data_IF_132402796838
#
_entry.id   IF_132402796838
#
_cell.length_a   1.000
_cell.length_b   1.000
_cell.length_c   1.000
_cell.angle_alpha   90.00
_cell.angle_beta   90.00
_cell.angle_gamma   90.00
#
_symmetry.space_group_name_H-M   'P 1'
#
loop_
_entity.id
_entity.type
_entity.pdbx_description
1 polymer ?
#
# COMPACT_ATOMS: atom_id res chain seq x y z
N UNK A 1 -20.46 -4.46 -14.89
CA UNK A 1 -18.56 -3.28 -15.08
C UNK A 1 -18.08 -5.10 -14.51
N UNK A 2 -16.94 -5.24 -14.85
CA UNK A 2 -15.76 -6.19 -15.13
C UNK A 2 -14.80 -5.68 -14.58
N UNK A 3 -14.13 -6.31 -13.42
CA UNK A 3 -12.61 -5.64 -13.25
C UNK A 3 -11.84 -6.88 -12.75
N UNK A 4 -10.77 -6.52 -13.78
CA UNK A 4 -9.48 -7.59 -13.91
C UNK A 4 -7.81 -7.00 -13.26
N UNK A 5 -6.94 -7.01 -13.01
CA UNK A 5 -6.23 -6.41 -12.66
C UNK A 5 -4.96 -6.98 -13.77
N UNK A 6 -4.59 -5.86 -14.23
CA UNK A 6 -3.47 -6.10 -15.43
C UNK A 6 -2.26 -6.29 -14.49
N UNK A 7 -1.66 -7.20 -15.44
CA UNK A 7 -0.28 -8.25 -15.54
C UNK A 7 0.84 -7.23 -15.79
N UNK A 8 1.89 -7.24 -14.88
CA UNK A 8 3.21 -7.37 -15.40
C UNK A 8 3.78 -5.89 -15.89
N UNK A 9 2.83 -4.75 -15.46
CA UNK A 9 2.79 -3.47 -16.12
C UNK A 9 3.37 -2.45 -14.62
N UNK A 10 3.90 -1.48 -15.04
CA UNK A 10 3.99 -0.69 -13.97
C UNK A 10 2.87 0.53 -14.27
N UNK A 11 2.40 0.78 -13.00
CA UNK A 11 0.94 1.57 -13.14
C UNK A 11 1.48 3.04 -13.34
N UNK A 12 0.44 3.31 -14.33
CA UNK A 12 0.55 5.05 -14.15
C UNK A 12 0.57 5.87 -13.22
N UNK A 13 0.52 7.33 -13.23
CA UNK A 13 0.42 8.14 -11.77
C UNK A 13 -0.71 8.64 -12.51
N UNK A 14 -1.86 8.79 -11.19
CA UNK A 14 -3.19 8.56 -11.41
C UNK A 14 -3.21 10.36 -11.29
N UNK A 15 -3.96 11.13 -12.01
CA UNK A 15 -4.69 12.89 -12.19
C UNK A 15 -4.88 13.04 -10.52
N UNK A 16 -4.45 14.13 -9.84
CA UNK A 16 -4.89 14.74 -8.53
C UNK A 16 -6.84 15.24 -8.84
N UNK A 17 -7.40 14.76 -7.86
CA UNK A 17 -8.79 15.32 -7.69
C UNK A 17 -8.88 16.68 -7.43
N UNK A 18 -9.26 17.64 -8.30
CA UNK A 18 -9.87 18.97 -7.73
C UNK A 18 -10.74 19.16 -6.86
N UNK A 19 -11.98 18.70 -7.28
CA UNK A 19 -13.37 18.28 -6.42
C UNK A 19 -13.93 17.17 -5.71
N UNK A 20 -13.13 16.57 -4.93
CA UNK A 20 -13.69 15.33 -4.64
C UNK A 20 -14.98 15.54 -4.30
N UNK A 21 -16.01 16.44 -4.30
CA UNK A 21 -17.45 15.71 -4.11
C UNK A 21 -18.02 15.78 -5.65
N UNK A 22 -17.24 16.42 -6.69
CA UNK A 22 -18.11 16.09 -7.70
C UNK A 22 -17.54 14.79 -8.06
N UNK A 23 -15.98 14.40 -8.22
CA UNK A 23 -15.78 13.08 -8.20
C UNK A 23 -16.68 11.97 -7.95
N UNK A 24 -16.91 11.99 -6.69
CA UNK A 24 -17.32 10.95 -5.94
C UNK A 24 -19.33 10.61 -6.65
N UNK A 25 -19.50 11.85 -6.59
CA UNK A 25 -21.15 12.03 -7.27
C UNK A 25 -20.77 11.22 -8.84
N UNK A 26 -19.59 11.65 -9.98
CA UNK A 26 -19.71 11.56 -10.91
C UNK A 26 -19.37 9.70 -11.04
N UNK A 27 -18.98 9.44 -10.33
CA UNK A 27 -17.51 8.18 -10.30
C UNK A 27 -18.39 7.00 -9.05
N UNK A 28 -19.52 7.32 -8.19
CA UNK A 28 -20.72 6.60 -7.76
C UNK A 28 -20.23 5.05 -8.25
N UNK A 29 -21.21 4.43 -9.15
CA UNK A 29 -21.33 3.66 -9.22
C UNK A 29 -20.06 2.57 -9.61
N UNK A 30 -18.94 3.39 -10.33
CA UNK A 30 -17.53 3.19 -10.36
C UNK A 30 -16.69 2.52 -9.26
N UNK A 31 -16.85 3.73 -7.73
CA UNK A 31 -16.62 3.71 -6.61
C UNK A 31 -16.81 1.68 -5.97
N UNK A 32 -18.31 1.72 -5.59
CA UNK A 32 -18.72 0.86 -5.13
C UNK A 32 -18.58 -0.04 -5.82
N UNK A 33 -18.61 -0.26 -7.49
CA UNK A 33 -18.06 -1.87 -8.02
C UNK A 33 -16.74 -2.01 -8.20
N UNK A 34 -15.93 -1.08 -7.67
CA UNK A 34 -14.38 -1.12 -7.23
C UNK A 34 -14.64 -2.03 -6.13
N UNK A 35 -15.22 -1.76 -5.08
CA UNK A 35 -15.17 -1.83 -3.44
C UNK A 35 -15.83 -3.05 -3.31
N UNK A 36 -16.47 -3.81 -3.82
CA UNK A 36 -17.10 -4.63 -4.06
C UNK A 36 -15.99 -6.16 -4.93
N UNK A 37 -15.43 -5.48 -6.13
CA UNK A 37 -13.87 -6.48 -6.54
C UNK A 37 -13.02 -6.25 -5.73
N UNK A 38 -13.03 -5.39 -4.80
CA UNK A 38 -11.70 -5.53 -4.00
C UNK A 38 -11.87 -6.46 -2.74
N UNK A 39 -12.73 -6.71 -2.11
CA UNK A 39 -13.73 -7.60 -0.95
C UNK A 39 -13.27 -9.03 -1.82
N UNK A 40 -13.85 -9.05 -3.07
CA UNK A 40 -13.93 -10.10 -3.51
C UNK A 40 -12.90 -10.84 -3.54
N UNK A 41 -11.66 -10.38 -3.87
CA UNK A 41 -10.28 -10.73 -3.56
C UNK A 41 -9.44 -10.91 -2.39
N UNK A 42 -9.34 -12.40 -2.13
CA UNK A 42 -9.24 -12.76 -1.47
C UNK A 42 -7.50 -13.13 -0.99
N UNK A 43 -6.81 -12.44 -1.81
CA UNK A 43 -5.52 -12.71 -2.29
C UNK A 43 -4.58 -11.42 -2.11
N UNK A 44 -5.41 -10.37 -1.85
CA UNK A 44 -5.00 -9.15 -1.64
C UNK A 44 -5.22 -8.29 -0.38
N UNK A 45 -4.24 -7.64 0.19
CA UNK A 45 -4.58 -6.45 1.70
C UNK A 45 -5.07 -5.58 0.96
N UNK A 46 -4.49 -5.05 -0.10
CA UNK A 46 -4.50 -3.49 -1.03
C UNK A 46 -4.98 -3.79 -1.82
N UNK A 47 -5.35 -3.05 -2.88
CA UNK A 47 -5.43 -2.72 -4.19
C UNK A 47 -5.53 -1.15 -4.40
N UNK A 48 -5.08 -0.72 -5.45
CA UNK A 48 -5.22 0.63 -6.16
C UNK A 48 -5.51 0.17 -7.75
N UNK A 49 -6.66 1.43 -7.83
CA UNK A 49 -7.56 1.66 -9.00
C UNK A 49 -6.89 1.47 -10.29
N UNK A 50 -5.69 2.29 -10.70
CA UNK A 50 -4.70 2.22 -11.63
C UNK A 50 -4.24 0.91 -11.65
N UNK A 51 -3.79 -0.36 -10.76
CA UNK A 51 -3.60 -1.67 -11.07
C UNK A 51 -5.06 -2.30 -11.91
N UNK A 52 -6.19 -1.79 -12.13
CA UNK A 52 -6.95 -2.08 -12.64
C UNK A 52 -7.40 -1.90 -14.10
N UNK A 53 -8.15 -2.86 -14.97
CA UNK A 53 -8.80 -2.36 -16.34
C UNK A 53 -10.81 -2.92 -15.86
N UNK A 54 -11.15 -1.82 -15.96
CA UNK A 54 -12.63 -2.19 -15.98
C UNK A 54 -13.32 -2.46 -17.40
N UNK A 55 -13.95 -3.32 -17.94
CA UNK A 55 -14.02 -3.47 -19.10
C UNK A 55 -13.43 -3.65 -20.30
N UNK A 56 -12.59 -3.97 -20.00
CA UNK A 56 -11.00 -3.91 -20.53
C UNK A 56 -10.39 -2.56 -21.14
N UNK A 57 -10.65 -1.61 -20.61
CA UNK A 57 -9.77 -0.39 -20.25
C UNK A 57 -9.62 -0.09 -18.84
N UNK A 58 -8.04 0.94 -18.54
CA UNK A 58 -7.33 1.10 -17.26
C UNK A 58 -8.26 1.78 -16.73
N UNK A 59 -8.45 1.44 -15.15
CA UNK A 59 -9.33 2.14 -14.33
C UNK A 59 -8.59 2.87 -13.50
N UNK A 60 -8.08 4.18 -14.65
CA UNK A 60 -7.19 5.10 -14.53
C UNK A 60 -7.89 6.32 -13.19
N UNK A 61 -8.39 5.93 -11.86
CA UNK A 61 -9.26 6.61 -10.64
C UNK A 61 -7.90 6.76 -9.84
N UNK A 62 -7.46 7.76 -9.00
CA UNK A 62 -6.84 8.06 -7.67
C UNK A 62 -7.70 7.69 -6.38
N UNK A 63 -7.97 6.55 -5.67
CA UNK A 63 -7.84 5.71 -5.28
C UNK A 63 -7.93 4.10 -4.99
N UNK A 64 -7.37 4.24 -3.70
CA UNK A 64 -7.30 2.60 -3.30
C UNK A 64 -8.38 2.14 -2.17
N UNK A 65 -8.21 0.87 -2.10
CA UNK A 65 -8.98 -0.25 -1.63
C UNK A 65 -7.67 -0.55 -0.53
N UNK A 66 -8.04 -0.36 0.86
CA UNK A 66 -7.37 -1.21 2.00
C UNK A 66 -8.26 -1.59 3.03
N UNK A 67 -7.72 -3.27 2.99
CA UNK A 67 -8.33 -3.87 4.14
C UNK A 67 -7.76 -4.18 5.56
N UNK A 68 -8.40 -4.15 6.49
CA UNK A 68 -7.57 -4.45 7.96
C UNK A 68 -6.93 -5.59 8.24
N UNK A 69 -5.77 -5.17 8.22
CA UNK A 69 -4.73 -6.45 8.20
C UNK A 69 -4.86 -7.35 9.55
N UNK A 70 -5.98 -6.68 10.46
CA UNK A 70 -6.00 -7.73 11.93
C UNK A 70 -7.34 -8.07 11.93
N UNK A 71 -8.26 -8.09 11.42
CA UNK A 71 -9.34 -8.08 11.25
C UNK A 71 -9.95 -9.52 10.84
N UNK A 72 -10.64 -10.09 11.85
CA UNK A 72 -11.31 -11.78 11.09
C UNK A 72 -12.84 -11.53 9.76
N UNK A 73 -13.40 -9.60 9.95
CA UNK A 73 -13.94 -9.48 9.43
C UNK A 73 -13.21 -8.66 8.26
N UNK A 74 -13.04 -8.68 6.77
CA UNK A 74 -12.50 -8.03 6.17
C UNK A 74 -13.21 -6.91 5.23
N UNK A 75 -12.98 -5.75 6.85
CA UNK A 75 -13.77 -4.58 6.14
C UNK A 75 -12.59 -3.69 5.01
N UNK A 76 -13.14 -3.13 4.27
CA UNK A 76 -12.41 -2.84 2.78
C UNK A 76 -13.12 -1.17 2.78
N UNK A 77 -11.79 -0.81 3.09
CA UNK A 77 -11.66 0.99 3.43
C UNK A 77 -11.74 1.28 1.77
N UNK A 78 -12.36 2.12 1.31
CA UNK A 78 -12.11 2.78 -0.16
C UNK A 78 -11.44 4.22 0.91
N UNK A 79 -10.52 4.45 -0.27
CA UNK A 79 -9.84 6.06 0.42
C UNK A 79 -9.43 6.55 -1.14
N UNK A 80 -10.53 7.53 -1.26
CA UNK A 80 -10.36 8.77 -2.60
C UNK A 80 -8.94 9.81 -2.60
N UNK A 81 -8.49 10.32 -3.13
CA UNK A 81 -7.06 10.99 -3.12
C UNK A 81 -6.57 10.73 -1.59
N UNK A 82 -5.76 9.34 -1.56
CA UNK A 82 -5.41 9.47 -0.48
C UNK A 82 -3.36 10.23 -0.73
N UNK A 83 -3.15 10.43 0.40
CA UNK A 83 -1.78 11.17 0.43
C UNK A 83 -1.24 10.80 1.86
N UNK A 84 0.08 10.32 1.57
CA UNK A 84 0.89 10.15 2.48
C UNK A 84 1.32 11.61 2.78
N UNK A 85 1.23 12.03 4.62
CA UNK A 85 1.76 13.86 4.42
C UNK A 85 3.08 13.25 5.53
N UNK A 86 2.90 12.30 6.06
CA UNK A 86 4.59 12.18 6.89
C UNK A 86 4.77 10.39 6.78
N UNK A 87 6.09 10.08 6.34
CA UNK A 87 6.58 8.60 6.71
C UNK A 87 7.86 8.72 8.06
N UNK A 88 8.01 7.91 9.16
CA UNK A 88 8.68 7.76 10.52
C UNK A 88 8.62 6.64 10.41
N UNK A 89 10.27 6.51 12.40
CA UNK A 89 9.86 4.97 12.48
C UNK A 89 11.06 4.52 11.95
N UNK A 90 11.41 3.61 12.43
CA UNK A 90 12.09 2.31 12.29
C UNK A 90 11.85 2.76 10.75
N UNK A 91 13.14 2.71 9.20
CA UNK A 91 13.10 2.19 7.77
C UNK A 91 13.28 1.25 7.87
N UNK A 92 12.89 0.15 7.22
CA UNK A 92 13.01 -1.31 6.38
C UNK A 92 13.01 -1.52 5.03
N UNK A 93 13.86 -2.14 4.56
CA UNK A 93 13.40 -2.95 2.95
C UNK A 93 12.67 -4.11 3.39
N UNK A 94 11.22 -3.97 2.71
CA UNK A 94 10.37 -5.30 2.50
C UNK A 94 10.35 -5.57 1.17
N UNK A 95 9.94 -6.92 1.38
CA UNK A 95 8.99 -7.93 0.09
C UNK A 95 8.30 -8.01 0.56
N UNK A 96 7.49 -7.84 -0.99
CA UNK A 96 6.34 -7.64 -1.09
C UNK A 96 5.54 -8.11 -1.95
N UNK A 97 4.35 -8.98 -1.90
CA UNK A 97 3.10 -9.57 -2.99
C UNK A 97 2.81 -8.22 -3.49
N UNK A 98 2.30 -7.95 -4.85
CA UNK A 98 1.96 -7.22 -5.58
C UNK A 98 1.20 -8.13 -6.67
N UNK A 99 -0.47 -7.72 -6.52
CA UNK A 99 -1.16 -8.28 -7.69
C UNK A 99 -0.76 -8.01 -8.81
N UNK A 100 -0.43 -7.10 -9.16
CA UNK A 100 0.11 -6.86 -10.88
C UNK A 100 1.27 -7.84 -10.96
N UNK A 101 2.33 -8.46 -10.29
CA UNK A 101 3.36 -8.86 -10.28
C UNK A 101 3.04 -10.81 -10.70
N UNK A 102 1.94 -10.73 -10.12
CA UNK A 102 1.82 -12.83 -9.40
C UNK A 102 1.57 -13.61 -10.55
N UNK A 103 1.52 -12.74 -12.08
CA UNK A 103 1.00 -13.85 -13.08
C UNK A 103 2.36 -14.66 -13.20
N UNK A 104 3.81 -14.01 -12.65
CA UNK A 104 5.42 -14.33 -12.90
C UNK A 104 5.51 -15.16 -10.96
N UNK A 105 5.50 -16.47 -11.48
CA UNK A 105 5.93 -17.22 -9.96
C UNK A 105 7.50 -16.66 -9.97
N UNK A 106 7.72 -16.26 -8.22
CA UNK A 106 9.30 -15.81 -8.16
C UNK A 106 9.36 -14.57 -8.15
N UNK A 107 8.33 -13.47 -8.56
CA UNK A 107 8.74 -12.08 -8.21
C UNK A 107 8.37 -11.45 -7.35
N UNK A 108 8.92 -10.69 -6.32
CA UNK A 108 8.46 -9.67 -4.99
C UNK A 108 8.77 -8.17 -5.73
N UNK A 109 7.87 -7.27 -5.48
CA UNK A 109 8.04 -5.85 -4.45
C UNK A 109 9.83 -5.66 -3.83
N UNK A 110 10.57 -5.05 -4.08
CA UNK A 110 11.95 -4.49 -2.94
C UNK A 110 11.36 -3.36 -2.53
N UNK A 111 11.17 -2.67 -1.53
CA UNK A 111 10.59 -1.41 -0.97
C UNK A 111 11.30 -1.09 0.36
N UNK A 112 12.03 0.07 0.19
CA UNK A 112 12.10 0.52 1.94
C UNK A 112 10.74 1.06 2.35
N UNK A 113 10.27 0.65 3.65
CA UNK A 113 9.09 0.84 4.09
C UNK A 113 9.32 1.72 5.71
N UNK A 114 8.92 2.56 5.50
CA UNK A 114 8.77 3.42 6.57
C UNK A 114 7.82 2.48 8.50
N UNK A 115 8.05 2.54 9.59
CA UNK A 115 7.01 1.10 10.61
C UNK A 115 5.46 2.52 10.59
N UNK A 116 5.60 3.72 10.54
CA UNK A 116 4.77 4.65 10.69
C UNK A 116 4.42 5.36 9.34
N UNK A 117 3.29 5.73 9.04
CA UNK A 117 2.63 6.80 8.29
C UNK A 117 1.49 7.38 8.50
N UNK A 118 1.37 8.60 8.05
CA UNK A 118 0.46 9.08 8.33
C UNK A 118 -0.23 10.13 7.12
N UNK A 119 -1.55 9.57 6.77
CA UNK A 119 -2.23 9.09 5.92
C UNK A 119 -3.86 10.12 5.90
N UNK A 120 -3.71 11.33 4.69
CA UNK A 120 -5.00 11.58 4.53
C UNK A 120 -5.86 11.32 3.76
N UNK A 121 -7.18 10.78 3.10
CA UNK A 121 -8.10 10.65 2.27
C UNK A 121 -9.09 10.77 2.28
N UNK A 122 -10.34 10.73 1.29
CA UNK A 122 -12.21 10.76 1.74
C UNK A 122 -12.31 9.43 1.48
N UNK A 123 -13.62 9.34 2.33
CA UNK A 123 -14.22 7.82 1.96
C UNK A 123 -15.35 8.40 1.41
N UNK A 124 -15.86 7.64 0.35
CA UNK A 124 -16.75 7.50 -0.37
C UNK A 124 -18.30 8.39 -0.02
N UNK A 125 -18.43 8.42 1.20
CA UNK A 125 -19.50 9.85 1.75
C UNK A 125 -18.86 10.68 1.84
N UNK A 126 -17.80 11.29 1.54
CA UNK A 126 -17.39 12.59 1.01
C UNK A 126 -16.62 13.21 2.60
N UNK A 127 -16.46 12.33 3.75
CA UNK A 127 -15.43 12.65 5.33
C UNK A 127 -14.55 12.55 4.58
N UNK A 128 -13.25 13.78 5.17
CA UNK A 128 -12.13 13.59 5.29
C UNK A 128 -11.74 12.63 6.43
N UNK A 129 -10.72 11.76 6.12
CA UNK A 129 -9.66 11.38 7.29
C UNK A 129 -8.26 11.90 7.28
N UNK A 130 -7.68 12.10 8.65
CA UNK A 130 -6.43 11.66 8.82
C UNK A 130 -6.13 10.97 10.12
N UNK A 131 -5.25 9.58 9.26
CA UNK A 131 -5.18 8.59 10.39
C UNK A 131 -3.54 8.63 10.17
N UNK A 132 -3.08 7.55 11.59
CA UNK A 132 -1.47 7.08 11.70
C UNK A 132 -1.94 5.20 11.55
N UNK A 133 -1.11 5.07 10.52
CA UNK A 133 -0.87 3.26 10.35
C UNK A 133 0.58 3.17 11.03
N UNK A 134 0.79 1.90 11.63
CA UNK A 134 2.02 1.36 11.98
C UNK A 134 2.29 0.06 11.18
N UNK A 135 3.49 -0.40 11.23
CA UNK A 135 3.87 -1.97 10.73
C UNK A 135 3.31 -2.55 9.75
N UNK A 136 2.51 -3.47 9.27
CA UNK A 136 2.19 -4.42 7.92
C UNK A 136 0.86 -3.26 7.67
N UNK A 137 0.23 -2.33 8.18
CA UNK A 137 -0.96 -1.52 7.77
C UNK A 137 -0.46 -0.69 6.97
N UNK A 138 0.92 0.07 7.81
CA UNK A 138 1.56 1.30 6.98
C UNK A 138 1.96 0.72 5.91
N UNK A 139 2.78 -0.36 5.82
CA UNK A 139 3.59 -1.58 4.94
C UNK A 139 2.34 -0.96 3.52
N UNK A 140 1.34 -1.27 3.79
CA UNK A 140 0.19 -1.73 2.59
C UNK A 140 -0.34 -0.66 2.25
N UNK A 141 -0.80 -0.04 3.31
CA UNK A 141 -0.89 2.30 2.62
C UNK A 141 0.40 2.66 1.32
N UNK A 142 1.76 2.69 2.33
CA UNK A 142 2.51 2.89 1.27
C UNK A 142 2.82 2.38 0.08
N UNK A 143 2.51 0.76 0.03
CA UNK A 143 2.63 0.23 -1.35
C UNK A 143 1.31 0.74 -2.46
N UNK A 144 0.27 1.09 -1.95
CA UNK A 144 -0.70 1.39 -2.48
C UNK A 144 -0.85 2.61 -3.04
N UNK A 145 -0.46 3.88 -2.07
CA UNK A 145 -0.27 4.92 -2.67
C UNK A 145 1.23 5.54 -3.25
N UNK A 146 2.14 4.35 -3.67
CA UNK A 146 2.88 4.23 -4.69
C UNK A 146 2.45 3.86 -5.91
N UNK A 147 1.38 2.87 -6.22
CA UNK A 147 1.04 2.36 -7.09
C UNK A 147 -0.02 3.74 -7.70
N UNK A 148 -0.37 4.60 -7.58
CA UNK A 148 -1.60 5.75 -7.69
C UNK A 148 -0.82 6.78 -7.84
N UNK A 149 0.29 6.76 -7.56
CA UNK A 149 1.66 8.43 -7.90
C UNK A 149 2.75 7.89 -9.12
N UNK A 150 2.13 6.69 -9.97
CA UNK A 150 3.36 6.56 -10.40
C UNK A 150 4.76 5.68 -9.79
N UNK A 151 4.86 5.32 -8.91
CA UNK A 151 6.21 4.95 -8.34
C UNK A 151 6.76 3.91 -8.81
N UNK A 152 7.65 3.69 -9.75
CA UNK A 152 8.54 2.50 -10.24
C UNK A 152 8.81 1.30 -9.18
N UNK A 153 8.20 0.28 -9.22
CA UNK A 153 8.45 -0.66 -8.33
C UNK A 153 9.48 -1.29 -8.52
N UNK A 154 10.52 -1.59 -7.70
CA UNK A 154 11.85 -2.61 -7.98
C UNK A 154 11.34 -4.13 -7.96
N UNK A 155 11.56 -4.57 -9.34
CA UNK A 155 10.62 -5.91 -8.92
C UNK A 155 12.49 -6.91 -9.12
N UNK A 156 12.17 -7.96 -8.25
CA UNK A 156 13.38 -8.82 -8.04
C UNK A 156 12.89 -10.58 -8.15
N UNK A 157 13.64 -11.18 -8.91
CA UNK A 157 13.35 -12.87 -8.51
C UNK A 157 14.18 -12.98 -6.91
N UNK A 158 12.69 -14.08 -6.27
CA UNK A 158 12.76 -14.65 -5.48
C UNK A 158 14.12 -14.82 -4.73
N UNK A 159 14.64 -15.68 -5.29
CA UNK A 159 16.00 -16.51 -5.47
C UNK A 159 17.38 -15.26 -5.76
N UNK A 160 17.08 -14.46 -6.00
CA UNK A 160 18.46 -13.20 -6.20
C UNK A 160 18.26 -12.38 -4.79
N UNK A 161 17.20 -12.06 -3.95
CA UNK A 161 16.95 -11.85 -2.63
C UNK A 161 18.07 -11.25 -1.98
N UNK A 162 18.69 -10.13 -1.66
CA UNK A 162 19.57 -10.01 -1.25
C UNK A 162 19.97 -10.56 0.45
N UNK A 163 20.71 -11.30 0.73
CA UNK A 163 20.40 -11.82 2.32
C UNK A 163 20.05 -9.90 3.01
N UNK A 164 19.42 -10.68 4.23
CA UNK A 164 19.26 -9.60 5.29
C UNK A 164 19.64 -10.05 6.28
N UNK A 165 21.01 -9.18 7.02
CA UNK A 165 21.36 -9.09 8.18
C UNK A 165 20.33 -8.51 9.49
N UNK A 166 20.66 -9.83 10.40
CA UNK A 166 19.34 -9.45 11.41
C UNK A 166 20.28 -7.77 11.73
N UNK A 167 19.27 -6.52 12.63
CA UNK A 167 19.72 -6.05 13.12
C UNK A 167 20.21 -6.22 14.57
N UNK A 168 21.34 -5.88 15.38
CA UNK A 168 21.57 -6.29 16.37
C UNK A 168 20.73 -4.93 17.57
N UNK A 169 20.74 -5.92 18.98
CA UNK A 169 20.68 -4.73 19.56
C UNK A 169 21.29 -3.73 20.25
N UNK A 170 22.77 -3.90 19.83
CA UNK A 170 23.48 -2.67 20.17
C UNK A 170 24.51 -1.74 18.80
N UNK A 171 23.03 -2.41 17.55
CA UNK A 171 23.23 -1.05 16.27
C UNK A 171 22.93 -0.31 16.43
N UNK A 172 23.01 0.71 15.18
CA UNK A 172 22.60 2.05 15.59
C UNK A 172 21.01 1.73 14.97
N UNK A 173 20.18 2.80 15.65
CA UNK A 173 18.50 2.68 15.09
C UNK A 173 18.36 3.21 13.83
N UNK A 174 17.84 2.52 13.15
CA UNK A 174 17.90 3.08 11.32
C UNK A 174 16.75 3.70 11.46
N UNK A 175 15.94 4.44 12.23
CA UNK A 175 15.32 5.33 12.05
C UNK A 175 16.16 6.96 12.58
N UNK A 176 16.96 6.79 12.27
CA UNK A 176 18.11 8.38 12.07
C UNK A 176 18.46 8.98 13.56
N UNK A 177 17.59 8.31 14.64
CA UNK A 177 17.83 9.08 16.15
C UNK A 177 19.14 8.98 16.65
N UNK A 178 20.18 8.49 16.24
CA UNK A 178 21.26 7.98 16.75
C UNK A 178 21.84 7.64 17.92
N UNK A 179 20.65 6.95 18.42
CA UNK A 179 20.18 5.70 19.66
C UNK A 179 20.75 4.24 19.08
N UNK A 180 20.94 3.21 20.06
CA UNK A 180 20.89 2.46 19.76
C UNK A 180 19.84 1.65 19.69
N UNK A 181 19.43 0.74 18.90
CA UNK A 181 17.71 0.41 19.12
C UNK A 181 17.52 -0.80 19.84
N UNK A 182 18.36 -0.61 21.00
CA UNK A 182 17.47 -1.62 22.21
C UNK A 182 16.77 -0.35 22.96
N UNK A 183 17.28 1.06 22.59
CA UNK A 183 16.86 2.12 23.32
C UNK A 183 15.79 2.86 22.94
N UNK A 184 15.95 2.52 21.67
CA UNK A 184 14.70 3.50 20.15
C UNK A 184 13.39 1.99 20.23
N UNK A 185 13.62 1.60 18.86
CA UNK A 185 12.53 0.91 18.02
C UNK A 185 13.03 -0.21 18.49
N UNK A 186 13.21 -1.27 19.44
CA UNK A 186 13.39 -2.48 19.55
C UNK A 186 12.05 -3.19 19.29
N UNK A 187 11.22 -2.55 19.75
CA UNK A 187 10.14 -3.12 20.05
C UNK A 187 9.24 -3.26 18.21
N UNK A 188 9.14 -2.33 17.81
CA UNK A 188 8.62 -2.10 16.65
C UNK A 188 9.74 -2.64 15.48
N UNK A 189 10.85 -2.79 15.54
CA UNK A 189 11.79 -3.66 14.79
C UNK A 189 11.30 -5.17 15.02
N UNK A 190 11.48 -6.16 16.09
CA UNK A 190 10.87 -6.78 16.58
C UNK A 190 9.41 -7.63 16.14
N UNK A 191 8.19 -6.76 16.09
CA UNK A 191 6.88 -6.90 15.67
C UNK A 191 7.21 -6.85 14.19
N UNK A 192 7.99 -6.10 13.22
CA UNK A 192 7.47 -5.95 11.99
C UNK A 192 8.81 -6.69 11.42
N UNK A 193 9.73 -7.10 11.40
CA UNK A 193 11.02 -7.97 11.27
C UNK A 193 10.20 -9.29 10.52
N UNK A 194 9.62 -9.87 10.88
CA UNK A 194 8.99 -10.98 10.13
C UNK A 194 8.26 -11.53 9.49
N UNK A 195 7.21 -10.11 9.30
CA UNK A 195 6.41 -9.82 8.27
C UNK A 195 6.89 -9.41 6.91
N UNK A 196 6.55 -10.26 5.78
CA UNK A 196 7.14 -10.27 4.47
C UNK A 196 6.03 -9.87 3.80
#
# INVERSE_FOLDING_TARGET
MNFTVIPDEQTPNTPQIEDVSKFIEENKEKIEAFKEYAISRRDGIGLAANQCALDGERFNLRMVAVKNADGADRDCRIAIDPKITRLYGIKLQKFEGCLTWKSVPGLTVVADRYFYVDVEFYTPDGKFHKETHKGFQAQVWQHEVNHINGYEEVIMNFSELPYRSELGRNDDCPCGSGKKLKKCCLNDYLSWKSIC
#
